data_IF_816504659160
#
_entry.id   IF_816504659160
#
_cell.length_a   1.000
_cell.length_b   1.000
_cell.length_c   1.000
_cell.angle_alpha   90.00
_cell.angle_beta   90.00
_cell.angle_gamma   90.00
#
_symmetry.space_group_name_H-M   'P 1'
#
loop_
_entity.id
_entity.type
_entity.pdbx_description
1 polymer ?
#
# COMPACT_ATOMS: atom_id res chain seq x y z
N UNK A 1 -5.47 4.29 8.65
CA UNK A 1 -4.12 4.27 9.17
C UNK A 1 -3.06 3.83 8.31
N UNK A 2 -2.54 4.73 8.20
CA UNK A 2 -1.08 4.62 6.94
C UNK A 2 0.05 4.18 7.26
N UNK A 3 0.47 2.91 7.49
CA UNK A 3 1.54 2.34 7.84
C UNK A 3 2.75 2.04 7.21
N UNK A 4 4.12 3.03 7.49
CA UNK A 4 4.83 3.30 6.47
C UNK A 4 5.75 2.37 7.04
N UNK A 5 5.87 0.74 6.26
CA UNK A 5 6.74 0.45 6.11
C UNK A 5 8.27 0.38 6.14
N UNK A 6 9.04 -0.41 7.12
CA UNK A 6 10.49 0.06 7.33
C UNK A 6 10.91 -0.57 5.71
N UNK A 7 10.96 0.54 4.82
CA UNK A 7 11.97 0.07 3.29
C UNK A 7 13.53 -0.04 3.62
N UNK A 8 13.58 -1.42 3.36
CA UNK A 8 14.97 -1.31 3.44
C UNK A 8 15.79 -0.64 2.15
N UNK A 9 16.63 -0.09 2.26
CA UNK A 9 17.52 1.04 1.36
C UNK A 9 17.78 -0.29 0.41
N UNK A 10 17.09 -0.65 -1.04
CA UNK A 10 18.26 -0.94 -1.83
C UNK A 10 17.49 0.12 -2.66
N UNK A 11 18.49 0.90 -3.72
CA UNK A 11 18.55 1.48 -4.56
C UNK A 11 18.45 1.03 -5.87
N UNK A 12 17.38 1.28 -6.40
CA UNK A 12 17.01 1.17 -7.71
C UNK A 12 15.52 2.11 -8.18
N UNK A 13 15.05 2.78 -7.03
CA UNK A 13 13.56 3.38 -7.75
C UNK A 13 13.78 4.82 -7.66
N UNK A 14 14.26 5.31 -8.99
CA UNK A 14 14.62 6.91 -9.57
C UNK A 14 13.32 6.83 -10.53
N UNK A 15 12.05 6.43 -10.27
CA UNK A 15 10.58 6.44 -10.91
C UNK A 15 9.39 6.74 -10.42
N UNK A 16 9.55 6.85 -9.43
CA UNK A 16 8.03 6.36 -8.83
C UNK A 16 7.92 7.93 -8.04
N UNK A 17 8.31 8.74 -8.35
CA UNK A 17 8.03 9.90 -7.23
C UNK A 17 6.89 10.86 -7.76
N UNK A 18 6.63 10.76 -8.99
CA UNK A 18 5.87 12.03 -10.24
C UNK A 18 4.76 11.64 -10.81
N UNK A 19 3.74 10.94 -10.27
CA UNK A 19 2.25 11.20 -11.01
C UNK A 19 1.49 11.24 -10.13
N UNK A 20 1.19 12.31 -9.34
CA UNK A 20 0.00 13.28 -9.03
C UNK A 20 0.14 14.45 -10.21
N UNK A 21 -0.20 14.05 -11.72
CA UNK A 21 0.29 15.52 -12.47
C UNK A 21 -1.04 15.68 -12.92
N UNK A 22 -1.72 16.75 -12.20
CA UNK A 22 -2.70 17.15 -12.84
C UNK A 22 -2.48 18.28 -14.61
N UNK A 23 -3.06 17.21 -15.32
CA UNK A 23 -3.33 17.62 -17.21
C UNK A 23 -2.99 18.93 -17.46
N UNK A 24 -2.07 19.67 -17.54
CA UNK A 24 -1.29 21.33 -18.30
C UNK A 24 -1.29 20.94 -19.74
N UNK A 25 -1.91 21.35 -20.53
CA UNK A 25 -1.63 21.02 -22.08
C UNK A 25 -0.56 21.98 -22.11
N UNK A 26 0.67 21.25 -22.91
CA UNK A 26 1.80 21.94 -23.51
C UNK A 26 1.74 22.12 -24.90
N UNK A 27 1.42 23.26 -25.25
CA UNK A 27 1.92 23.82 -26.56
C UNK A 27 3.43 23.75 -26.90
N UNK A 28 3.81 22.72 -28.28
CA UNK A 28 5.10 22.72 -28.54
C UNK A 28 5.63 24.48 -29.37
N UNK A 29 6.40 24.49 -29.30
CA UNK A 29 6.74 25.36 -30.34
C UNK A 29 8.09 25.14 -30.80
N UNK A 30 8.13 24.27 -31.86
CA UNK A 30 9.47 24.07 -32.46
C UNK A 30 10.19 25.35 -33.52
N UNK A 31 11.34 25.40 -33.04
CA UNK A 31 12.29 26.69 -33.65
C UNK A 31 13.66 25.58 -33.92
N UNK A 32 13.53 25.66 -35.38
CA UNK A 32 14.90 24.66 -35.89
C UNK A 32 16.16 26.31 -36.45
N UNK A 33 17.09 25.51 -35.99
CA UNK A 33 18.38 26.42 -36.67
C UNK A 33 19.06 25.25 -36.76
N UNK A 34 19.93 25.53 -38.60
CA UNK A 34 20.68 24.64 -38.71
C UNK A 34 22.55 25.67 -38.31
N UNK A 35 23.95 24.70 -38.59
CA UNK A 35 24.84 25.32 -38.91
C UNK A 35 26.06 24.22 -38.47
N UNK A 36 26.46 23.85 -39.29
CA UNK A 36 28.17 23.02 -39.62
C UNK A 36 28.88 23.82 -40.14
N UNK A 37 29.92 23.44 -40.49
CA UNK A 37 31.00 22.92 -39.79
C UNK A 37 32.10 23.64 -39.78
N UNK A 38 33.41 23.36 -39.48
CA UNK A 38 35.10 23.09 -39.63
C UNK A 38 36.15 22.81 -39.11
N UNK A 39 36.73 21.75 -39.77
CA UNK A 39 37.73 21.02 -39.37
C UNK A 39 38.74 22.22 -39.23
N UNK A 40 39.87 21.24 -38.84
CA UNK A 40 41.38 21.02 -39.30
C UNK A 40 42.29 20.74 -37.93
N UNK A 41 42.84 19.65 -38.83
CA UNK A 41 44.51 18.94 -38.22
C UNK A 41 45.24 19.76 -37.62
N UNK A 42 46.10 18.49 -37.40
CA UNK A 42 47.94 18.75 -36.65
C UNK A 42 48.23 17.88 -35.93
N UNK A 43 49.19 16.73 -37.21
CA UNK A 43 50.29 16.10 -36.06
C UNK A 43 51.36 16.56 -35.18
N UNK A 44 51.69 15.23 -34.17
CA UNK A 44 53.07 14.89 -34.72
C UNK A 44 53.82 14.23 -33.41
N UNK A 45 53.90 13.48 -33.57
CA UNK A 45 55.51 13.05 -33.15
C UNK A 45 55.91 11.97 -31.48
N UNK A 46 55.88 10.89 -31.56
CA UNK A 46 56.76 10.55 -30.50
C UNK A 46 58.31 10.70 -30.76
N UNK A 47 59.23 10.20 -30.05
CA UNK A 47 59.35 8.62 -28.65
C UNK A 47 60.72 9.19 -27.84
N UNK A 48 60.38 8.19 -26.77
CA UNK A 48 61.31 8.42 -26.15
C UNK A 48 61.35 7.02 -24.89
N UNK A 49 62.40 5.63 -25.45
CA UNK A 49 62.53 4.62 -24.38
C UNK A 49 63.05 4.86 -22.88
N UNK A 50 62.55 4.15 -21.81
CA UNK A 50 63.20 3.02 -21.25
C UNK A 50 63.46 2.62 -20.05
N UNK A 51 63.11 0.85 -19.78
CA UNK A 51 63.45 0.53 -19.02
C UNK A 51 62.66 0.26 -17.76
N UNK A 52 62.01 -0.69 -17.10
CA UNK A 52 62.38 -2.47 -16.71
C UNK A 52 62.57 -2.34 -15.70
N UNK A 53 61.22 -2.81 -14.82
CA UNK A 53 61.44 -4.04 -13.63
C UNK A 53 60.08 -5.08 -13.69
N UNK A 54 60.40 -6.01 -14.02
CA UNK A 54 59.38 -7.01 -13.42
C UNK A 54 59.15 -7.40 -12.34
N UNK A 55 57.82 -7.22 -12.02
CA UNK A 55 57.15 -7.99 -10.67
C UNK A 55 55.60 -8.54 -11.30
N UNK A 56 55.92 -9.99 -10.12
CA UNK A 56 54.83 -10.95 -10.67
C UNK A 56 54.09 -10.51 -10.16
N UNK A 57 53.07 -10.03 -10.58
CA UNK A 57 51.35 -9.97 -9.87
C UNK A 57 50.50 -11.29 -10.30
N UNK A 58 50.63 -11.76 -8.67
CA UNK A 58 49.60 -13.21 -9.02
C UNK A 58 48.02 -12.70 -9.44
N UNK A 59 47.51 -13.15 -10.69
CA UNK A 59 46.21 -12.80 -10.98
C UNK A 59 45.49 -13.99 -10.18
N UNK A 60 44.63 -13.27 -9.08
CA UNK A 60 43.85 -13.75 -8.07
C UNK A 60 42.22 -14.19 -9.51
N UNK A 61 42.32 -15.01 -9.87
CA UNK A 61 40.57 -15.22 -10.47
C UNK A 61 39.41 -14.81 -9.09
N UNK A 62 38.74 -13.77 -9.17
CA UNK A 62 37.93 -13.70 -8.49
C UNK A 62 37.05 -14.79 -8.93
N UNK A 63 36.53 -15.82 -8.51
CA UNK A 63 35.24 -16.49 -8.50
C UNK A 63 34.40 -15.66 -7.92
N UNK A 64 33.57 -15.16 -8.70
CA UNK A 64 31.98 -14.86 -9.19
C UNK A 64 31.70 -16.13 -7.83
N UNK A 65 31.25 -16.65 -6.25
CA UNK A 65 30.16 -17.50 -6.53
C UNK A 65 28.57 -16.68 -6.72
N UNK A 66 28.04 -17.82 -7.56
CA UNK A 66 26.88 -17.52 -7.75
C UNK A 66 25.90 -17.38 -6.41
N UNK A 67 25.00 -16.37 -6.59
CA UNK A 67 24.07 -15.74 -5.24
C UNK A 67 23.42 -16.92 -5.13
N UNK A 68 23.62 -17.54 -3.95
CA UNK A 68 22.94 -18.36 -3.66
C UNK A 68 21.08 -17.87 -3.69
N UNK A 69 20.64 -19.11 -4.82
CA UNK A 69 19.09 -18.87 -4.67
C UNK A 69 18.68 -19.10 -2.96
N UNK A 70 18.05 -18.37 -2.76
CA UNK A 70 17.51 -18.53 -1.57
C UNK A 70 16.38 -19.64 -1.18
N UNK A 71 16.86 -20.12 -0.36
CA UNK A 71 16.87 -21.61 0.03
C UNK A 71 14.94 -21.30 0.03
N UNK A 72 13.96 -21.85 -0.63
CA UNK A 72 12.66 -21.87 -0.44
C UNK A 72 12.21 -22.40 1.31
N UNK A 73 11.86 -21.55 1.91
CA UNK A 73 11.65 -21.78 3.49
C UNK A 73 10.72 -22.85 3.71
N UNK A 74 10.88 -23.38 4.50
CA UNK A 74 9.83 -24.41 5.08
C UNK A 74 8.99 -24.01 6.05
N UNK A 75 7.74 -23.67 6.38
CA UNK A 75 7.17 -23.40 7.22
C UNK A 75 6.67 -24.64 8.44
N UNK A 76 6.28 -23.76 9.43
CA UNK A 76 6.71 -25.08 10.74
C UNK A 76 4.87 -25.51 10.51
N UNK A 77 5.00 -27.16 11.11
CA UNK A 77 3.79 -27.60 11.19
C UNK A 77 3.42 -27.50 12.56
N UNK A 78 2.12 -27.72 12.59
CA UNK A 78 1.36 -27.45 13.52
C UNK A 78 0.03 -27.88 14.04
N UNK A 79 -0.58 -27.73 15.06
CA UNK A 79 -1.95 -27.31 15.00
C UNK A 79 -2.79 -26.07 14.54
N UNK A 80 -4.01 -25.90 13.70
CA UNK A 80 -4.74 -24.76 13.36
C UNK A 80 -5.00 -24.00 14.44
N UNK A 81 -4.78 -22.52 14.22
CA UNK A 81 -5.17 -21.84 15.01
C UNK A 81 -6.70 -20.55 14.75
N UNK A 82 -7.29 -21.77 13.90
CA UNK A 82 -8.61 -21.73 13.67
C UNK A 82 -9.38 -22.56 14.19
N UNK A 83 -8.94 -23.88 15.23
CA UNK A 83 -9.68 -24.81 16.24
C UNK A 83 -9.60 -24.44 16.98
N UNK A 84 -7.97 -24.34 17.53
CA UNK A 84 -7.66 -23.88 18.99
C UNK A 84 -6.63 -22.86 18.78
N UNK A 85 -6.17 -21.75 20.17
CA UNK A 85 -5.88 -20.51 19.95
C UNK A 85 -4.63 -20.87 21.25
N UNK A 86 -4.40 -22.32 22.07
CA UNK A 86 -3.73 -22.67 22.91
C UNK A 86 -3.40 -23.77 23.04
N UNK A 87 -2.83 -23.93 21.96
CA UNK A 87 -1.78 -25.19 21.31
C UNK A 87 -0.43 -24.68 21.63
N UNK A 88 0.20 -26.19 22.48
CA UNK A 88 1.40 -26.12 23.66
C UNK A 88 2.48 -25.84 22.18
N UNK A 89 2.27 -26.63 21.23
CA UNK A 89 3.23 -26.12 20.30
C UNK A 89 3.48 -24.91 19.82
N UNK A 90 2.79 -24.20 19.87
CA UNK A 90 2.22 -22.59 19.67
C UNK A 90 3.32 -21.53 20.49
N UNK A 91 4.62 -20.87 19.67
CA UNK A 91 4.93 -20.01 20.43
C UNK A 91 4.29 -19.17 21.65
N UNK A 92 4.53 -18.23 22.31
CA UNK A 92 3.88 -17.22 23.11
C UNK A 92 3.40 -16.22 22.35
N UNK A 93 1.94 -16.00 22.32
CA UNK A 93 0.61 -15.38 21.40
C UNK A 93 1.07 -14.14 21.94
N UNK A 94 1.17 -13.08 20.92
CA UNK A 94 1.61 -11.92 21.06
C UNK A 94 0.51 -11.43 21.59
N UNK A 95 -1.03 -11.58 21.57
CA UNK A 95 -2.15 -10.65 22.04
C UNK A 95 -2.52 -11.92 22.88
N UNK A 96 -3.73 -11.35 23.80
CA UNK A 96 -4.33 -12.66 24.82
C UNK A 96 -5.36 -13.22 23.71
N UNK A 97 -5.37 -14.40 23.31
CA UNK A 97 -6.31 -15.06 22.55
C UNK A 97 -7.89 -14.99 22.91
N UNK A 98 -7.84 -14.92 24.12
CA UNK A 98 -9.49 -14.74 24.48
C UNK A 98 -10.01 -12.94 24.31
N UNK A 99 -9.39 -12.39 23.44
CA UNK A 99 -9.43 -10.89 22.57
C UNK A 99 -9.91 -11.10 21.74
N UNK A 100 -9.87 -12.13 21.11
CA UNK A 100 -9.91 -12.41 19.59
C UNK A 100 -11.46 -13.29 19.06
N UNK A 101 -12.26 -12.54 18.95
CA UNK A 101 -14.05 -13.34 19.23
C UNK A 101 -14.26 -12.95 18.17
N UNK A 102 -15.27 -13.85 17.78
CA UNK A 102 -16.12 -14.24 16.56
C UNK A 102 -16.94 -12.89 16.17
N UNK A 103 -16.69 -12.76 15.07
CA UNK A 103 -17.22 -11.69 14.14
C UNK A 103 -18.59 -11.70 13.70
N UNK A 104 -19.05 -13.04 13.82
CA UNK A 104 -20.46 -13.86 13.38
C UNK A 104 -19.77 -15.19 11.94
N UNK A 105 -19.56 -14.61 10.85
CA UNK A 105 -19.04 -15.65 9.73
C UNK A 105 -18.16 -16.65 10.45
N UNK A 106 -18.39 -18.01 9.78
CA UNK A 106 -16.92 -18.62 9.84
C UNK A 106 -15.92 -18.50 9.17
N UNK A 107 -14.48 -19.33 9.43
CA UNK A 107 -13.28 -18.67 8.27
C UNK A 107 -13.93 -18.88 6.67
N UNK A 108 -13.74 -18.12 6.02
CA UNK A 108 -13.79 -17.60 4.76
C UNK A 108 -15.49 -17.78 4.30
N UNK A 109 -16.43 -17.64 5.52
CA UNK A 109 -17.52 -16.98 5.66
C UNK A 109 -17.65 -15.61 5.04
N UNK A 110 -16.97 -14.81 4.73
CA UNK A 110 -16.26 -13.32 3.94
C UNK A 110 -16.15 -13.82 2.51
N UNK A 111 -15.92 -14.52 1.31
CA UNK A 111 -15.22 -15.29 0.58
C UNK A 111 -13.93 -14.08 0.07
N UNK A 112 -12.26 -14.32 0.61
CA UNK A 112 -11.70 -13.56 -0.66
C UNK A 112 -11.65 -14.66 -1.95
N UNK A 113 -10.98 -13.27 -2.53
CA UNK A 113 -11.00 -13.48 -4.37
C UNK A 113 -9.53 -13.91 -4.57
N UNK A 114 -9.71 -15.42 -5.02
CA UNK A 114 -8.50 -15.91 -5.09
C UNK A 114 -7.85 -15.97 -6.77
N UNK A 115 -8.66 -16.02 -7.67
CA UNK A 115 -8.21 -15.88 -9.13
C UNK A 115 -9.30 -14.24 -9.83
N UNK A 116 -8.70 -12.84 -9.56
CA UNK A 116 -9.11 -12.03 -9.88
C UNK A 116 -9.12 -11.60 -11.35
N UNK A 117 -9.91 -11.21 -11.78
CA UNK A 117 -10.41 -10.96 -13.36
C UNK A 117 -10.05 -9.54 -13.43
N UNK A 118 -9.34 -9.01 -14.12
CA UNK A 118 -9.42 -7.12 -14.53
C UNK A 118 -9.87 -7.23 -15.84
N UNK A 119 -10.51 -5.71 -15.82
CA UNK A 119 -10.59 -4.67 -16.84
C UNK A 119 -9.66 -3.77 -17.40
N UNK A 120 -9.19 -3.28 -18.76
CA UNK A 120 -8.41 -2.10 -18.84
C UNK A 120 -8.97 -1.21 -18.27
N UNK A 121 -8.57 0.02 -17.83
CA UNK A 121 -9.42 1.45 -17.28
C UNK A 121 -9.68 1.82 -18.27
N UNK A 122 -9.28 1.98 -19.70
CA UNK A 122 -10.12 2.44 -20.74
C UNK A 122 -11.12 2.26 -21.25
N UNK A 123 -11.12 0.38 -21.36
CA UNK A 123 -12.75 -0.31 -21.45
C UNK A 123 -13.84 -0.01 -20.05
N UNK A 124 -13.19 0.68 -18.88
CA UNK A 124 -14.27 0.68 -17.43
C UNK A 124 -14.63 1.99 -17.01
N UNK A 125 -14.28 3.13 -17.99
CA UNK A 125 -14.36 4.31 -17.70
C UNK A 125 -15.84 4.35 -17.27
N UNK A 126 -16.64 4.02 -17.19
CA UNK A 126 -18.01 4.19 -16.41
C UNK A 126 -18.22 2.84 -15.45
N UNK A 127 -17.55 2.27 -15.24
CA UNK A 127 -17.43 1.34 -14.59
C UNK A 127 -18.14 1.90 -13.10
N UNK A 128 -17.45 2.95 -12.75
CA UNK A 128 -17.67 3.03 -11.46
C UNK A 128 -17.68 4.43 -11.52
N UNK A 129 -18.91 5.48 -10.50
CA UNK A 129 -18.84 6.45 -10.12
C UNK A 129 -17.37 7.24 -9.93
N UNK A 130 -16.80 8.31 -10.13
CA UNK A 130 -16.00 9.12 -10.27
C UNK A 130 -15.05 9.40 -8.48
N UNK A 131 -16.15 9.76 -8.07
CA UNK A 131 -15.39 9.68 -6.10
C UNK A 131 -15.61 8.43 -5.41
N UNK A 132 -15.51 7.25 -6.15
CA UNK A 132 -15.67 5.80 -5.42
C UNK A 132 -14.36 5.47 -5.03
N UNK A 133 -14.52 4.77 -4.01
CA UNK A 133 -12.98 4.80 -3.66
C UNK A 133 -12.54 3.30 -3.87
N UNK A 134 -11.38 3.47 -4.34
CA UNK A 134 -10.47 2.48 -4.96
C UNK A 134 -9.62 2.16 -4.07
N UNK A 135 -8.70 0.47 -3.54
CA UNK A 135 -7.37 0.62 -3.27
C UNK A 135 -6.64 0.38 -4.63
N UNK A 136 -5.53 1.22 -4.47
CA UNK A 136 -4.58 1.50 -5.73
C UNK A 136 -3.43 0.80 -4.86
N UNK A 137 -2.95 -0.46 -6.36
CA UNK A 137 -1.44 -0.80 -6.24
C UNK A 137 -1.01 -0.63 -7.51
N UNK A 138 0.45 -0.28 -7.50
CA UNK A 138 1.10 -0.35 -8.80
C UNK A 138 2.92 -1.08 -8.07
N UNK A 139 3.33 -1.78 -9.01
CA UNK A 139 4.13 -2.71 -8.69
C UNK A 139 5.11 -2.79 -10.06
N UNK A 140 6.27 -2.51 -10.29
CA UNK A 140 7.17 -2.38 -11.73
C UNK A 140 6.23 -1.93 -13.26
N UNK A 141 5.48 -1.08 -12.55
CA UNK A 141 4.38 -0.33 -13.96
C UNK A 141 3.31 -1.24 -14.19
N UNK A 142 2.89 -2.10 -13.37
CA UNK A 142 1.83 -3.26 -13.36
C UNK A 142 0.72 -2.36 -12.40
N UNK A 143 -0.25 -1.31 -13.00
CA UNK A 143 -1.05 -0.58 -12.03
C UNK A 143 -2.87 -1.25 -11.58
N UNK A 144 -2.97 -1.65 -10.49
CA UNK A 144 -4.18 -1.84 -10.64
C UNK A 144 -5.03 -1.71 -9.35
N UNK A 145 -6.80 -0.93 -9.92
CA UNK A 145 -7.49 -0.71 -8.84
C UNK A 145 -8.22 -1.87 -8.38
N UNK A 146 -8.36 -2.19 -6.95
CA UNK A 146 -9.22 -2.91 -6.71
C UNK A 146 -10.94 -2.44 -5.97
N UNK A 147 -11.80 -2.15 -6.30
CA UNK A 147 -13.05 -1.48 -6.04
C UNK A 147 -13.27 -1.72 -4.64
N UNK A 148 -13.68 -0.96 -3.95
CA UNK A 148 -14.22 -0.67 -2.39
C UNK A 148 -15.37 -1.52 -2.47
N UNK A 149 -16.22 -1.10 -3.40
CA UNK A 149 -17.59 -1.86 -3.85
C UNK A 149 -17.57 -3.80 -3.84
N UNK A 150 -16.39 -4.27 -4.21
CA UNK A 150 -15.86 -5.36 -4.07
C UNK A 150 -15.14 -5.77 -3.16
N UNK A 151 -14.40 -5.05 -2.23
CA UNK A 151 -13.87 -5.13 -1.25
C UNK A 151 -14.61 -5.56 0.08
N UNK A 152 -15.24 -4.93 -0.03
CA UNK A 152 -16.52 -4.77 1.36
C UNK A 152 -17.22 -6.12 1.34
N UNK A 153 -17.16 -7.05 0.60
CA UNK A 153 -17.86 -7.73 0.42
C UNK A 153 -17.22 -9.22 0.54
N UNK A 154 -15.73 -9.26 0.05
CA UNK A 154 -14.69 -10.35 0.04
C UNK A 154 -13.28 -9.66 1.15
N UNK A 155 -13.11 -8.47 1.64
CA UNK A 155 -11.83 -8.29 2.79
C UNK A 155 -10.74 -8.65 1.82
N UNK A 156 -10.56 -9.68 1.95
CA UNK A 156 -9.37 -10.35 0.86
C UNK A 156 -9.21 -10.19 -0.63
N UNK A 157 -8.29 -9.66 -1.32
CA UNK A 157 -7.80 -10.28 -2.98
C UNK A 157 -6.61 -10.63 -3.02
N UNK A 158 -6.36 -12.23 -3.08
CA UNK A 158 -4.80 -12.58 -3.23
C UNK A 158 -4.39 -12.45 -4.99
N UNK A 159 -3.54 -11.97 -5.09
CA UNK A 159 -3.06 -11.82 -6.27
C UNK A 159 -1.64 -11.40 -6.73
N UNK A 160 -1.02 -11.41 -7.70
CA UNK A 160 0.37 -11.30 -8.22
C UNK A 160 0.24 -10.23 -9.34
N UNK A 161 0.89 -8.79 -8.36
CA UNK A 161 1.28 -7.57 -9.34
C UNK A 161 2.76 -7.29 -9.71
N UNK A 162 3.46 -7.09 -10.71
CA UNK A 162 4.41 -6.83 -10.85
C UNK A 162 4.89 -8.27 -10.35
N UNK A 163 4.94 -9.79 -10.79
CA UNK A 163 5.39 -10.56 -10.15
C UNK A 163 5.86 -11.21 -8.79
N UNK A 164 5.13 -10.05 -8.13
CA UNK A 164 4.93 -9.93 -6.81
C UNK A 164 3.79 -10.92 -6.29
N UNK A 165 3.87 -11.88 -5.66
CA UNK A 165 2.14 -12.28 -5.13
C UNK A 165 2.16 -10.82 -3.59
N UNK A 166 0.83 -10.70 -3.91
CA UNK A 166 0.06 -9.84 -2.35
C UNK A 166 -0.92 -9.99 -2.39
N UNK A 167 -1.49 -9.93 -0.94
CA UNK A 167 -2.95 -9.83 -0.28
C UNK A 167 -3.18 -8.42 -0.33
N UNK A 168 -4.28 -7.84 -1.11
CA UNK A 168 -4.99 -6.61 -1.03
C UNK A 168 -6.04 -7.08 0.03
N UNK A 169 -6.14 -5.99 0.90
CA UNK A 169 -6.93 -6.53 2.27
C UNK A 169 -8.15 -5.06 2.29
N UNK A 170 -8.94 -4.98 2.51
CA UNK A 170 -9.75 -4.07 3.30
C UNK A 170 -10.61 -4.25 4.38
N UNK A 171 -10.90 -3.30 5.54
CA UNK A 171 -11.45 -4.13 6.59
C UNK A 171 -12.45 -2.79 6.60
N UNK A 172 -13.90 -2.87 6.44
CA UNK A 172 -14.96 -2.49 6.91
C UNK A 172 -15.28 -1.88 8.01
N UNK A 173 -14.87 -2.51 9.08
CA UNK A 173 -15.03 -1.94 10.77
C UNK A 173 -14.10 -0.85 10.90
N UNK A 174 -12.77 -0.79 10.19
CA UNK A 174 -11.65 0.07 10.59
C UNK A 174 -11.67 1.60 9.14
N UNK A 175 -12.27 1.13 8.28
CA UNK A 175 -12.76 1.61 6.97
C UNK A 175 -10.76 1.94 6.56
N UNK A 176 -10.14 1.13 6.62
CA UNK A 176 -8.66 0.74 6.05
C UNK A 176 -8.82 -0.23 5.08
N UNK A 177 -7.58 -0.12 4.11
CA UNK A 177 -6.51 -1.15 3.23
C UNK A 177 -4.81 -1.33 3.71
N UNK A 178 -4.94 -1.98 3.71
CA UNK A 178 -3.28 -2.74 3.66
C UNK A 178 -2.95 -3.59 2.55
N UNK A 179 -1.96 -3.66 1.98
CA UNK A 179 -1.09 -4.84 0.73
C UNK A 179 -0.28 -5.32 1.36
N UNK A 180 -0.15 -6.67 1.42
CA UNK A 180 1.07 -7.41 2.05
C UNK A 180 1.40 -7.96 0.89
N UNK A 181 3.01 -8.08 0.81
CA UNK A 181 3.66 -9.71 0.26
C UNK A 181 2.89 -10.54 0.91
N UNK A 182 2.55 -11.32 0.39
CA UNK A 182 1.83 -12.87 0.95
C UNK A 182 2.93 -14.05 0.63
N UNK A 183 4.20 -13.21 1.36
CA UNK A 183 5.21 -14.59 1.33
C UNK A 183 5.95 -14.44 2.90
N UNK A 184 5.49 -15.55 3.38
CA UNK A 184 6.17 -15.86 4.93
C UNK A 184 7.60 -17.11 4.79
N UNK A 185 8.82 -16.38 5.62
CA UNK A 185 10.04 -17.06 5.30
C UNK A 185 10.10 -17.27 4.15
N UNK A 186 10.02 -17.28 2.88
CA UNK A 186 10.64 -17.47 1.60
C UNK A 186 9.07 -18.25 1.15
N UNK A 187 8.33 -18.71 1.70
CA UNK A 187 7.15 -19.27 1.43
C UNK A 187 5.94 -18.69 0.79
N UNK A 188 5.62 -18.73 -0.41
CA UNK A 188 4.30 -18.16 -0.89
C UNK A 188 3.05 -18.58 -0.43
N UNK A 189 2.37 -18.07 -0.01
CA UNK A 189 0.87 -18.29 0.82
C UNK A 189 -0.41 -17.09 0.63
N UNK A 190 -1.39 -17.98 0.35
CA UNK A 190 -2.27 -17.04 0.20
C UNK A 190 -3.52 -16.59 1.87
N UNK A 191 -4.25 -15.99 2.20
CA UNK A 191 -4.98 -15.51 3.27
C UNK A 191 -6.69 -15.52 2.80
N UNK A 192 -7.09 -16.09 4.13
CA UNK A 192 -8.51 -15.80 4.15
C UNK A 192 -8.57 -15.06 5.42
N UNK A 193 -10.23 -14.83 5.44
CA UNK A 193 -10.82 -14.14 6.72
C UNK A 193 -11.21 -15.25 7.48
N UNK A 194 -10.68 -14.71 8.73
CA UNK A 194 -10.82 -16.04 10.25
C UNK A 194 -12.19 -16.18 10.32
N UNK A 195 -12.72 -14.70 10.21
CA UNK A 195 -14.40 -14.93 10.89
C UNK A 195 -13.95 -14.18 11.91
N UNK A 196 -13.36 -13.79 12.66
CA UNK A 196 -13.21 -13.27 14.02
C UNK A 196 -12.31 -11.68 13.91
N UNK A 197 -12.66 -11.25 15.32
CA UNK A 197 -11.93 -9.82 14.96
C UNK A 197 -11.52 -9.64 16.39
N UNK A 198 -10.56 -8.86 15.97
CA UNK A 198 -9.34 -8.19 17.31
C UNK A 198 -9.49 -6.75 17.12
N UNK A 199 -9.47 -6.16 18.35
CA UNK A 199 -10.33 -4.66 18.56
C UNK A 199 -10.55 -4.16 17.34
N UNK A 200 -11.83 -4.80 17.43
CA UNK A 200 -13.14 -4.76 15.94
C UNK A 200 -12.29 -4.69 14.74
N UNK A 201 -11.11 -5.11 14.40
CA UNK A 201 -10.62 -5.20 13.35
C UNK A 201 -10.84 -6.36 12.83
N UNK A 202 -10.62 -7.24 11.83
CA UNK A 202 -10.02 -7.81 11.03
C UNK A 202 -8.83 -8.91 11.39
N UNK A 203 -9.39 -10.19 11.57
CA UNK A 203 -8.40 -10.84 11.45
C UNK A 203 -8.27 -11.83 10.17
N UNK A 204 -6.81 -12.17 9.84
CA UNK A 204 -7.02 -13.01 8.77
C UNK A 204 -6.04 -14.53 9.41
N UNK A 205 -6.13 -15.08 8.64
CA UNK A 205 -5.02 -16.40 8.75
C UNK A 205 -4.38 -16.67 7.47
N UNK A 206 -3.73 -17.48 7.14
CA UNK A 206 -2.69 -17.63 6.35
C UNK A 206 -3.07 -19.41 6.33
N UNK A 207 -2.79 -19.41 4.64
CA UNK A 207 -3.74 -20.91 4.15
C UNK A 207 -2.56 -21.87 4.18
N UNK A 208 -1.20 -21.48 4.90
CA UNK A 208 -0.24 -22.62 4.88
C UNK A 208 -0.29 -23.33 6.27
N UNK A 209 -0.38 -22.65 6.93
CA UNK A 209 -0.29 -22.88 8.30
C UNK A 209 -1.40 -22.90 9.36
N UNK A 210 -2.47 -22.00 9.23
CA UNK A 210 -4.06 -21.82 9.38
C UNK A 210 -2.96 -20.66 10.84
N UNK A 211 -2.16 -19.73 10.52
CA UNK A 211 -1.56 -19.04 12.24
C UNK A 211 -2.94 -17.62 11.94
N UNK A 212 -3.04 -16.84 13.00
CA UNK A 212 -3.66 -15.76 13.14
C UNK A 212 -3.27 -14.30 12.82
N UNK A 213 -3.72 -13.69 11.79
CA UNK A 213 -2.69 -12.28 11.66
C UNK A 213 -3.65 -11.33 11.65
N UNK A 214 -3.04 -10.32 12.60
CA UNK A 214 -3.69 -8.67 12.45
C UNK A 214 -3.80 -8.01 11.37
N UNK A 215 -4.72 -7.53 11.07
CA UNK A 215 -4.71 -6.71 9.51
C UNK A 215 -4.28 -5.36 9.72
N UNK A 216 -3.99 -4.48 10.27
CA UNK A 216 -3.42 -3.42 10.85
C UNK A 216 -1.82 -3.05 10.64
N UNK A 217 -1.15 -4.65 11.19
CA UNK A 217 0.41 -4.35 11.34
C UNK A 217 0.68 -5.72 10.48
N UNK A 218 0.21 -7.06 10.19
CA UNK A 218 0.48 -7.85 9.65
C UNK A 218 1.49 -9.00 10.54
N UNK A 219 0.74 -8.82 11.25
CA UNK A 219 1.55 -9.48 12.35
C UNK A 219 0.87 -10.72 12.71
N UNK A 220 1.41 -12.08 13.04
CA UNK A 220 0.92 -13.13 13.09
C UNK A 220 0.88 -13.33 14.43
N UNK A 221 -0.59 -13.19 15.16
CA UNK A 221 -0.35 -13.26 16.39
C UNK A 221 -0.76 -14.41 17.09
N UNK A 222 -1.28 -15.45 16.93
CA UNK A 222 -1.72 -16.60 17.26
C UNK A 222 -1.08 -17.64 16.17
N UNK A 223 -0.78 -18.60 16.73
CA UNK A 223 -0.51 -20.18 15.45
C UNK A 223 0.93 -20.05 15.81
N UNK A 224 1.67 -20.73 14.83
CA UNK A 224 2.73 -21.54 14.51
C UNK A 224 3.97 -20.55 14.13
N UNK A 225 3.34 -19.45 13.91
CA UNK A 225 3.57 -18.02 13.26
C UNK A 225 3.92 -17.05 13.88
N UNK A 226 3.55 -17.53 15.33
CA UNK A 226 3.60 -15.66 16.06
C UNK A 226 4.73 -15.57 16.44
N UNK A 227 4.78 -13.84 16.25
CA UNK A 227 5.38 -13.18 15.90
C UNK A 227 6.46 -12.50 14.61
N UNK A 228 5.78 -13.47 13.63
CA UNK A 228 5.95 -13.05 12.32
C UNK A 228 5.52 -12.06 12.03
N UNK A 229 6.16 -11.23 11.06
CA UNK A 229 5.58 -10.18 9.99
C UNK A 229 5.58 -9.73 8.60
N UNK A 230 4.26 -9.44 7.79
CA UNK A 230 4.45 -9.21 6.86
C UNK A 230 5.06 -7.93 6.29
N UNK A 231 5.60 -7.97 4.79
CA UNK A 231 5.92 -6.69 4.14
C UNK A 231 4.18 -5.96 3.96
N UNK A 232 4.40 -4.82 4.30
CA UNK A 232 2.95 -4.23 3.83
C UNK A 232 4.01 -3.50 2.57
N UNK A 233 2.78 -2.94 1.62
CA UNK A 233 3.19 -2.84 0.20
C UNK A 233 2.45 -1.14 0.04
N UNK A 234 2.58 0.05 -0.28
CA UNK A 234 1.91 1.22 -0.21
C UNK A 234 0.43 0.67 -1.24
N UNK A 235 -0.40 1.45 -0.69
CA UNK A 235 -1.96 0.92 -1.79
C UNK A 235 -2.47 2.05 -1.02
N UNK A 236 -2.83 3.30 -1.12
CA UNK A 236 -3.49 4.35 -0.82
C UNK A 236 -4.89 3.68 -1.54
N UNK A 237 -5.78 4.06 -0.26
CA UNK A 237 -7.45 4.31 -1.09
C UNK A 237 -7.54 5.59 -1.75
N UNK A 238 -8.12 5.56 -2.52
CA UNK A 238 -7.84 7.12 -3.85
C UNK A 238 -9.34 7.03 -4.47
N UNK A 239 -9.83 8.10 -4.70
CA UNK A 239 -10.85 8.46 -5.81
C UNK A 239 -10.94 7.34 -7.10
N UNK A 240 -11.67 6.83 -7.85
CA UNK A 240 -11.58 6.09 -8.95
C UNK A 240 -11.60 6.88 -9.76
N UNK A 241 -11.44 8.28 -10.27
CA UNK A 241 -11.31 9.27 -10.86
C UNK A 241 -9.98 9.65 -10.86
N UNK A 242 -9.29 9.74 -9.67
CA UNK A 242 -8.09 10.27 -9.96
C UNK A 242 -7.07 8.96 -10.18
N UNK A 243 -7.66 7.55 -9.86
CA UNK A 243 -6.77 6.07 -10.33
C UNK A 243 -6.94 6.53 -12.04
N UNK A 244 -8.14 6.42 -12.58
CA UNK A 244 -7.92 6.14 -14.04
C UNK A 244 -7.59 7.44 -14.53
N UNK A 245 -7.23 8.38 -13.79
CA UNK A 245 -6.66 9.34 -14.25
C UNK A 245 -4.67 9.50 -14.45
N UNK A 246 -4.38 8.88 -13.08
CA UNK A 246 -3.30 8.73 -12.74
C UNK A 246 -2.33 7.51 -13.36
N UNK A 247 -3.32 6.73 -13.47
CA UNK A 247 -3.19 5.21 -14.34
C UNK A 247 -3.63 5.00 -15.77
N UNK A 248 -4.18 5.43 -16.75
CA UNK A 248 -4.50 5.25 -17.88
C UNK A 248 -4.84 4.10 -18.19
N UNK A 249 -3.05 3.69 -18.42
CA UNK A 249 -2.99 1.89 -19.34
C UNK A 249 -3.12 1.29 -17.78
N UNK A 250 -3.93 1.02 -16.80
CA UNK A 250 -3.75 0.69 -15.73
C UNK A 250 -4.99 -0.46 -15.78
N UNK A 251 -5.43 -1.50 -14.74
CA UNK A 251 -6.05 -2.10 -14.66
C UNK A 251 -7.33 -2.00 -13.28
N UNK A 252 -8.50 -2.58 -13.59
CA UNK A 252 -9.10 -2.26 -12.38
C UNK A 252 -9.93 -4.04 -12.03
N UNK A 253 -10.39 -4.15 -11.28
CA UNK A 253 -11.17 -5.61 -10.64
C UNK A 253 -11.99 -5.29 -11.24
N UNK A 254 -12.50 -7.01 -12.39
CA UNK A 254 -14.10 -6.73 -12.71
C UNK A 254 -15.30 -7.19 -11.80
N UNK A 255 -16.23 -6.51 -11.37
CA UNK A 255 -16.89 -6.62 -10.17
C UNK A 255 -17.78 -8.23 -10.96
N UNK A 256 -18.00 -8.37 -12.35
CA UNK A 256 -18.47 -8.92 -12.59
C UNK A 256 -18.24 -10.50 -13.17
N UNK A 257 -16.60 -10.29 -13.13
CA UNK A 257 -15.75 -11.49 -12.71
C UNK A 257 -15.16 -11.99 -11.51
N UNK A 258 -16.07 -11.63 -10.47
CA UNK A 258 -15.29 -12.37 -9.15
C UNK A 258 -15.50 -13.70 -9.01
N UNK A 259 -16.77 -13.90 -9.29
CA UNK A 259 -17.16 -15.38 -9.28
C UNK A 259 -18.06 -15.59 -8.45
N UNK A 260 -18.44 -14.70 -7.67
CA UNK A 260 -19.61 -14.39 -6.77
C UNK A 260 -20.85 -13.63 -7.20
N UNK A 261 -21.82 -14.01 -6.50
CA UNK A 261 -23.30 -13.22 -6.61
C UNK A 261 -23.34 -12.30 -5.92
N UNK A 262 -23.22 -11.04 -5.41
CA UNK A 262 -23.39 -9.43 -4.35
C UNK A 262 -24.07 -8.65 -5.57
N UNK A 263 -24.58 -7.88 -4.31
CA UNK A 263 -24.99 -6.31 -4.71
C UNK A 263 -23.87 -5.45 -4.88
N UNK A 264 -22.60 -5.52 -5.32
CA UNK A 264 -21.07 -4.81 -5.67
C UNK A 264 -21.97 -3.47 -6.06
N UNK A 265 -21.80 -2.45 -5.22
CA UNK A 265 -22.27 -1.32 -5.20
C UNK A 265 -23.10 -0.62 -3.89
N UNK A 266 -24.15 -1.42 -3.78
CA UNK A 266 -24.72 -1.70 -2.38
C UNK A 266 -23.70 -1.94 -1.54
N UNK A 267 -23.84 -0.85 0.07
CA UNK A 267 -23.35 -0.87 1.01
C UNK A 267 -23.93 -1.77 2.34
N UNK A 268 -23.48 -2.64 2.68
CA UNK A 268 -23.12 -3.57 4.19
C UNK A 268 -23.17 -3.03 5.15
N UNK A 269 -22.35 -1.92 4.90
CA UNK A 269 -22.64 -1.45 6.38
C UNK A 269 -22.92 0.36 6.56
N UNK A 270 -24.23 0.92 6.04
CA UNK A 270 -24.78 2.17 5.90
C UNK A 270 -24.91 3.04 6.99
N UNK A 271 -24.19 4.11 7.15
CA UNK A 271 -24.25 4.93 8.44
C UNK A 271 -23.04 4.28 9.73
N UNK A 272 -22.45 3.26 9.06
CA UNK A 272 -21.15 2.89 9.81
C UNK A 272 -20.04 4.01 10.16
N UNK A 273 -19.74 4.66 9.30
CA UNK A 273 -18.51 5.67 9.52
C UNK A 273 -19.14 6.77 10.42
N UNK A 274 -20.06 6.77 11.13
CA UNK A 274 -20.85 7.46 11.90
C UNK A 274 -20.05 8.04 13.31
N UNK A 275 -18.72 8.79 13.76
CA UNK A 275 -18.48 8.88 14.41
C UNK A 275 -18.71 8.96 16.07
N UNK A 276 -20.10 8.94 16.50
CA UNK A 276 -20.37 9.17 17.48
C UNK A 276 -20.78 7.55 18.06
N UNK A 277 -21.10 6.95 17.34
CA UNK A 277 -21.32 5.53 17.70
C UNK A 277 -19.92 4.42 17.65
N UNK A 278 -20.44 3.53 18.78
CA UNK A 278 -19.28 2.50 19.32
C UNK A 278 -18.71 1.62 17.72
N UNK A 279 -17.66 1.19 17.67
CA UNK A 279 -17.25 0.51 17.03
C UNK A 279 -17.55 -1.08 17.42
N UNK A 280 -17.95 -1.71 15.96
CA UNK A 280 -18.45 -2.91 16.34
C UNK A 280 -17.90 -4.25 16.96
N UNK A 281 -18.53 -4.51 17.84
CA UNK A 281 -17.85 -5.69 19.16
C UNK A 281 -16.52 -5.50 19.93
N UNK A 282 -16.12 -3.55 19.90
CA UNK A 282 -15.43 -3.14 20.61
C UNK A 282 -15.42 -3.66 21.77
N UNK A 283 -14.38 -4.27 22.84
CA UNK A 283 -14.18 -4.47 24.08
C UNK A 283 -13.20 -3.88 24.93
N UNK A 284 -12.29 -2.82 24.09
CA UNK A 284 -11.02 -2.05 24.81
C UNK A 284 -11.73 -1.15 25.63
N UNK A 285 -10.99 -0.49 26.45
CA UNK A 285 -11.18 1.11 26.95
C UNK A 285 -11.45 2.21 25.90
N UNK A 286 -12.17 2.84 25.32
CA UNK A 286 -12.14 3.85 24.58
C UNK A 286 -11.05 5.04 24.89
N UNK A 287 -10.43 5.19 23.35
CA UNK A 287 -9.70 6.36 24.01
C UNK A 287 -10.27 7.46 23.71
N UNK A 288 -10.24 8.33 25.00
CA UNK A 288 -11.41 9.78 25.14
C UNK A 288 -10.81 10.93 24.03
N UNK A 289 -9.73 10.93 23.47
CA UNK A 289 -8.81 12.11 22.74
C UNK A 289 -9.40 12.59 21.15
N UNK A 290 -10.56 11.06 21.42
CA UNK A 290 -10.65 11.74 19.79
C UNK A 290 -12.22 10.79 20.12
N UNK A 291 -13.50 11.06 19.05
CA UNK A 291 -14.61 10.05 18.83
C UNK A 291 -14.12 8.51 18.55
N UNK A 292 -15.31 7.37 19.01
CA UNK A 292 -14.35 6.56 18.81
C UNK A 292 -14.70 5.86 17.59
N UNK A 293 -15.17 6.76 16.51
CA UNK A 293 -14.70 6.67 14.91
C UNK A 293 -14.72 7.33 14.11
N UNK A 294 -13.99 8.43 14.50
CA UNK A 294 -13.40 9.79 14.26
C UNK A 294 -12.05 9.21 13.05
N UNK A 295 -12.66 9.43 12.19
CA UNK A 295 -11.51 9.30 10.71
C UNK A 295 -10.02 9.74 11.05
N UNK A 296 -8.68 8.95 11.05
CA UNK A 296 -7.18 9.71 11.79
C UNK A 296 -6.35 9.41 10.18
N UNK A 297 -5.21 10.04 10.37
CA UNK A 297 -4.20 9.51 9.55
C UNK A 297 -3.50 8.98 10.63
N UNK A 298 -3.01 7.73 10.65
CA UNK A 298 -2.51 7.44 12.13
C UNK A 298 -1.30 7.11 11.05
N UNK A 299 0.14 7.33 11.98
CA UNK A 299 1.15 6.72 11.40
C UNK A 299 2.16 6.46 12.33
N UNK A 300 2.61 5.23 11.97
CA UNK A 300 3.81 4.36 13.23
C UNK A 300 4.92 4.29 12.03
N UNK A 301 5.87 5.02 12.70
CA UNK A 301 7.68 5.36 12.10
C UNK A 301 8.53 5.70 13.43
N UNK A 302 9.77 4.75 13.10
CA UNK A 302 10.55 4.30 14.16
C UNK A 302 10.14 4.10 15.59
N UNK A 303 9.37 3.44 15.84
CA UNK A 303 8.63 3.15 17.34
C UNK A 303 7.80 4.19 18.26
N UNK A 304 7.94 5.83 17.28
CA UNK A 304 6.05 6.53 17.62
C UNK A 304 5.32 6.25 16.77
N UNK A 305 4.24 6.49 17.27
CA UNK A 305 3.06 6.56 16.91
C UNK A 305 2.02 7.54 16.81
N UNK A 306 1.25 8.20 15.69
CA UNK A 306 0.90 9.30 15.65
C UNK A 306 -0.56 9.24 15.26
N UNK A 307 -1.66 10.23 15.64
CA UNK A 307 -2.52 10.12 14.75
C UNK A 307 -3.14 11.76 14.21
N UNK A 308 -3.23 11.79 13.22
CA UNK A 308 -4.01 13.31 13.06
C UNK A 308 -5.48 13.08 12.57
N UNK A 309 -6.08 14.25 12.97
CA UNK A 309 -7.16 14.25 12.59
C UNK A 309 -7.75 14.38 11.49
N UNK A 310 -8.38 14.15 10.28
CA UNK A 310 -8.65 14.48 8.78
C UNK A 310 -9.09 15.49 8.86
N UNK A 311 -10.08 16.33 10.00
CA UNK A 311 -10.31 17.65 9.59
C UNK A 311 -9.29 18.46 10.04
N UNK A 312 -8.01 18.65 10.79
CA UNK A 312 -7.29 18.63 10.75
C UNK A 312 -6.16 18.63 9.85
N UNK A 313 -6.35 18.13 8.47
CA UNK A 313 -5.49 17.47 7.19
C UNK A 313 -6.09 17.88 6.17
N UNK A 314 -7.80 18.19 5.67
CA UNK A 314 -8.66 18.05 5.03
C UNK A 314 -8.67 19.91 4.76
N UNK A 315 -8.05 20.75 4.24
CA UNK A 315 -8.48 21.82 4.00
C UNK A 315 -8.24 22.20 2.35
N UNK A 316 -9.24 23.55 2.09
CA UNK A 316 -9.11 23.38 0.71
C UNK A 316 -10.08 22.71 -0.08
N UNK A 317 -9.01 22.54 -1.29
CA UNK A 317 -9.57 21.26 -2.20
C UNK A 317 -8.63 20.08 -2.32
N UNK A 318 -6.81 20.48 -1.90
CA UNK A 318 -5.97 20.14 -1.89
C UNK A 318 -5.18 20.52 -0.53
N UNK A 319 -4.33 20.24 0.45
CA UNK A 319 -3.63 20.74 1.52
C UNK A 319 -2.39 19.59 2.22
N UNK A 320 -1.42 20.08 2.20
CA UNK A 320 -0.35 19.29 2.41
C UNK A 320 0.40 19.91 3.62
N UNK A 321 0.73 18.72 4.21
CA UNK A 321 0.60 18.93 6.11
C UNK A 321 2.27 17.84 6.07
N UNK A 322 3.50 19.17 6.59
CA UNK A 322 4.92 18.93 6.90
C UNK A 322 4.28 18.11 8.23
N UNK A 323 5.14 17.11 8.41
CA UNK A 323 5.10 16.93 10.19
C UNK A 323 6.71 16.41 10.09
N UNK A 324 6.99 15.76 11.40
CA UNK A 324 8.07 15.06 11.72
C UNK A 324 7.42 14.28 13.03
N UNK A 325 8.01 12.62 12.31
CA UNK A 325 7.14 11.23 13.20
C UNK A 325 8.85 10.33 13.26
N UNK A 326 9.16 9.96 14.38
CA UNK A 326 10.07 9.33 14.88
C UNK A 326 11.45 9.53 14.29
N UNK A 327 11.66 11.55 14.03
CA UNK A 327 12.69 11.95 14.17
C UNK A 327 13.24 11.99 12.17
N UNK A 328 11.72 11.43 11.71
CA UNK A 328 11.97 11.77 9.93
C UNK A 328 10.82 12.51 9.77
N UNK A 329 11.19 13.51 9.13
CA UNK A 329 10.40 14.31 8.19
C UNK A 329 9.38 13.95 7.01
N UNK A 330 8.23 13.72 7.73
CA UNK A 330 7.07 13.38 6.52
C UNK A 330 6.56 14.32 5.97
N UNK A 331 5.41 14.02 5.21
CA UNK A 331 4.60 15.02 4.58
C UNK A 331 2.77 13.73 4.02
N UNK A 332 2.18 14.44 4.91
CA UNK A 332 0.56 14.46 4.59
C UNK A 332 0.28 15.06 3.29
N UNK A 333 -0.48 14.36 2.32
CA UNK A 333 -1.27 14.81 1.34
C UNK A 333 -2.57 14.31 1.49
N UNK A 334 -3.31 15.38 1.43
CA UNK A 334 -4.87 15.52 1.24
C UNK A 334 -5.42 15.95 -0.09
N UNK A 335 -6.34 15.26 -0.65
CA UNK A 335 -6.75 16.06 -1.89
C UNK A 335 -8.51 15.72 -1.38
N UNK A 336 -9.93 16.64 -1.68
CA UNK A 336 -10.89 16.53 -2.24
C UNK A 336 -11.11 14.89 -2.99
N UNK A 337 -12.31 14.56 -3.26
CA UNK A 337 -13.27 14.12 -4.21
C UNK A 337 -13.43 12.79 -4.04
N UNK A 338 -12.78 12.19 -3.21
CA UNK A 338 -13.21 10.35 -2.54
C UNK A 338 -14.79 10.47 -1.78
N UNK A 339 -15.09 9.66 -2.47
CA UNK A 339 -16.56 9.35 -1.20
C UNK A 339 -16.39 8.61 0.00
N UNK A 340 -16.64 8.37 1.10
CA UNK A 340 -16.49 7.67 1.77
C UNK A 340 -17.78 6.12 1.50
N UNK A 341 -16.97 5.14 1.85
CA UNK A 341 -17.95 3.77 1.33
C UNK A 341 -18.88 3.53 2.46
N UNK A 342 -19.04 4.05 3.98
CA UNK A 342 -19.54 3.42 4.82
C UNK A 342 -20.78 4.56 4.83
N UNK A 343 -21.01 5.37 4.85
CA UNK A 343 -22.40 6.70 4.89
C UNK A 343 -23.27 6.06 4.19
N UNK A 344 -23.76 6.27 2.96
CA UNK A 344 -24.97 6.46 1.65
C UNK A 344 -25.15 4.51 1.81
N UNK A 345 -26.27 4.64 1.35
CA UNK A 345 -26.36 3.08 0.96
C UNK A 345 -25.81 2.72 -0.77
N UNK A 346 -25.61 3.55 -1.07
CA UNK A 346 -25.11 3.16 -2.81
C UNK A 346 -23.39 3.52 -2.03
N UNK A 347 -22.18 2.88 -2.37
CA UNK A 347 -21.24 2.90 -1.74
C UNK A 347 -20.28 4.69 -2.10
N UNK A 348 -20.49 4.75 -3.97
CA UNK A 348 -19.74 5.60 -4.56
C UNK A 348 -21.10 7.32 -3.91
N UNK A 349 -21.70 7.10 -2.86
CA UNK A 349 -22.78 8.05 -3.19
C UNK A 349 -22.42 9.20 -1.70
N UNK A 350 -21.62 8.97 -0.67
CA UNK A 350 -21.05 9.40 0.45
C UNK A 350 -20.66 10.35 0.10
N UNK A 351 -20.57 11.21 1.50
CA UNK A 351 -19.74 12.18 1.56
C UNK A 351 -18.29 12.54 1.11
N UNK A 352 -18.15 13.11 0.78
CA UNK A 352 -16.69 13.71 0.16
C UNK A 352 -15.53 13.64 2.02
N UNK A 353 -14.67 13.00 1.65
CA UNK A 353 -13.91 12.51 2.84
C UNK A 353 -12.11 12.71 2.34
N UNK A 354 -11.88 12.61 0.84
CA UNK A 354 -10.73 12.71 0.15
C UNK A 354 -10.03 11.84 0.58
N UNK A 355 -8.87 11.68 -0.42
CA UNK A 355 -7.54 11.01 -0.28
C UNK A 355 -6.40 11.35 -0.11
N UNK A 356 -5.49 10.56 0.75
CA UNK A 356 -4.97 10.73 1.50
C UNK A 356 -3.46 9.53 1.44
N UNK A 357 -2.27 10.57 1.48
CA UNK A 357 -1.03 9.81 1.03
C UNK A 357 0.02 10.19 2.21
N UNK A 358 0.90 9.66 2.34
CA UNK A 358 2.01 9.68 3.57
C UNK A 358 3.31 9.77 2.33
N UNK A 359 4.01 10.43 2.49
CA UNK A 359 5.33 9.86 2.03
C UNK A 359 6.55 10.40 3.10
N UNK A 360 7.61 10.10 2.96
CA UNK A 360 9.01 10.84 3.38
C UNK A 360 9.33 12.13 2.50
N UNK A 361 9.59 13.25 3.51
CA UNK A 361 9.92 14.54 2.56
C UNK A 361 11.51 14.49 2.64
N UNK A 362 12.40 13.59 2.46
CA UNK A 362 14.02 13.49 1.88
C UNK A 362 13.89 13.10 0.54
N UNK A 363 13.97 13.84 0.03
CA UNK A 363 14.33 13.53 -1.77
C UNK A 363 15.91 13.75 -2.26
N UNK A 364 16.47 12.84 -2.78
CA UNK A 364 17.81 12.41 -3.42
C UNK A 364 18.60 13.51 -2.24
N UNK A 365 18.47 13.49 -0.84
CA UNK A 365 19.07 13.72 0.72
C UNK A 365 18.82 15.52 0.37
N UNK A 366 18.01 15.26 0.33
CA UNK A 366 18.05 17.05 0.72
C UNK A 366 16.10 16.86 1.12
N UNK A 367 15.54 17.39 2.21
CA UNK A 367 14.45 17.72 2.63
C UNK A 367 13.65 18.62 2.60
N UNK A 368 12.47 18.25 1.68
CA UNK A 368 11.97 19.26 0.96
C UNK A 368 10.35 19.59 1.77
N UNK A 369 9.77 20.73 1.37
CA UNK A 369 8.68 21.09 2.50
C UNK A 369 7.58 20.73 0.97
N UNK A 370 6.24 20.84 1.20
CA UNK A 370 4.98 20.57 0.53
C UNK A 370 4.75 21.78 0.59
N UNK A 371 3.40 22.23 -0.18
CA UNK A 371 2.34 22.87 -0.12
C UNK A 371 1.30 22.93 -1.20
N UNK A 372 0.34 22.83 -1.07
CA UNK A 372 -0.98 22.63 -1.72
C UNK A 372 -0.81 24.15 -2.69
N UNK A 373 -1.27 23.98 -3.79
CA UNK A 373 -2.04 25.09 -5.27
C UNK A 373 -3.09 24.44 -5.85
N UNK A 374 -4.22 25.08 -5.65
CA UNK A 374 -5.23 24.48 -5.73
C UNK A 374 -5.65 23.07 -5.72
N UNK A 375 -5.34 22.18 -6.99
CA UNK A 375 -5.86 20.79 -6.41
C UNK A 375 -4.25 20.41 -7.05
N UNK A 376 -3.24 20.75 -6.54
CA UNK A 376 -1.50 20.26 -6.75
C UNK A 376 -1.18 20.37 -5.86
N UNK A 377 -0.09 19.55 -5.64
CA UNK A 377 1.13 19.49 -4.88
C UNK A 377 2.38 20.26 -5.13
N UNK A 378 3.50 21.14 -4.45
CA UNK A 378 4.52 21.74 -5.16
C UNK A 378 4.94 21.64 -3.70
N UNK A 379 6.84 21.39 -4.45
CA UNK A 379 7.53 21.69 -3.26
C UNK A 379 8.13 22.78 -3.53
N UNK A 380 7.74 23.57 -1.73
CA UNK A 380 8.67 24.87 -1.63
C UNK A 380 9.28 25.56 -2.22
N UNK A 381 10.45 24.82 -2.25
CA UNK A 381 12.16 25.54 -2.54
C UNK A 381 12.13 25.15 -4.28
N UNK A 382 11.85 24.64 -4.88
CA UNK A 382 11.64 24.50 -6.27
C UNK A 382 10.27 25.08 -7.04
N UNK A 383 9.30 25.11 -6.48
CA UNK A 383 8.26 25.03 -6.71
C UNK A 383 7.88 23.84 -8.21
N UNK A 384 8.44 22.64 -8.30
CA UNK A 384 8.22 21.47 -8.73
C UNK A 384 6.57 20.98 -8.46
N UNK A 385 5.93 20.36 -8.82
CA UNK A 385 4.70 19.65 -8.78
C UNK A 385 5.42 18.20 -8.55
#
# INVERSE_FOLDING_TARGET
LILLGSMSTNMNTRKTFLHFAGLGAAIALAVAACGTPDDTDGDDAAPGTSDGLSSTAASTTSTTEPEAAAAVGVLPEGPSALETRAAEEFPEPLVNPGEIIPGGPPPDGIPPIEDPVFLDVAEALDLLPGPESVVALEIDGDARAYPVRVMIWHEIVNDTVGDVPVSVTYCPLCNSAVTYRREVRGVETTFGTSGSLFASALVMYDRATESLWTHFDGRAVVGVLAGDELEAISSPLMAWEDFRTTYPDGLVLDPEETGFSRRYGANPYQGYDDPETDPFLFRGVPDNRAQAKQRVVGITHNDEAVAYSIGVVSQGEANATNVQVGGDELAIFWKAGQATALEAGEIGGGRDVGSVSVFRSEVDGETLTFVADGDRFLDEQTSSE
#
